data_IF_629893739757
#
_entry.id   IF_629893739757
#
_cell.length_a   1.000
_cell.length_b   1.000
_cell.length_c   1.000
_cell.angle_alpha   90.00
_cell.angle_beta   90.00
_cell.angle_gamma   90.00
#
_symmetry.space_group_name_H-M   'P 1'
#
loop_
_entity.id
_entity.type
_entity.pdbx_description
1 polymer ?
#
# COMPACT_ATOMS: atom_id res chain seq x y z
N UNK A 1 -23.90 -56.42 0.68
CA UNK A 1 -23.58 -56.08 1.78
C UNK A 1 -24.31 -54.68 1.38
N UNK A 2 -25.37 -53.68 1.81
CA UNK A 2 -26.27 -52.59 1.31
C UNK A 2 -25.47 -51.67 2.39
N UNK A 3 -24.63 -51.06 2.48
CA UNK A 3 -24.56 -49.83 3.63
C UNK A 3 -25.34 -48.94 3.67
N UNK A 4 -26.85 -48.66 4.93
CA UNK A 4 -27.46 -47.99 5.06
C UNK A 4 -27.06 -46.94 6.11
N UNK A 5 -27.01 -45.99 4.95
CA UNK A 5 -26.08 -44.39 5.72
C UNK A 5 -27.66 -43.91 6.04
N UNK A 6 -27.22 -43.65 8.19
CA UNK A 6 -28.50 -43.79 9.06
C UNK A 6 -28.92 -42.21 8.01
N UNK A 7 -30.27 -41.68 8.75
CA UNK A 7 -31.05 -40.24 7.89
C UNK A 7 -30.18 -39.36 8.77
N UNK A 8 -29.61 -39.61 10.07
CA UNK A 8 -28.72 -38.69 10.85
C UNK A 8 -27.56 -38.66 10.03
N UNK A 9 -26.84 -39.52 9.77
CA UNK A 9 -25.99 -39.20 9.04
C UNK A 9 -25.69 -38.07 7.67
N UNK A 10 -26.88 -38.64 6.88
CA UNK A 10 -27.49 -37.76 5.94
C UNK A 10 -27.91 -36.50 6.35
N UNK A 11 -28.64 -36.41 7.66
CA UNK A 11 -28.56 -35.06 7.70
C UNK A 11 -27.89 -34.22 8.46
N UNK A 12 -26.33 -34.65 8.93
CA UNK A 12 -25.42 -33.68 9.22
C UNK A 12 -24.35 -33.44 7.95
N UNK A 13 -24.38 -34.32 6.75
CA UNK A 13 -23.96 -34.53 5.79
C UNK A 13 -24.47 -32.71 4.77
N UNK A 14 -25.58 -33.34 4.53
CA UNK A 14 -26.44 -32.00 3.89
C UNK A 14 -26.31 -30.74 5.11
N UNK A 15 -26.12 -30.65 6.16
CA UNK A 15 -26.30 -29.62 6.92
C UNK A 15 -24.55 -29.06 6.73
N UNK A 16 -23.76 -29.62 6.81
CA UNK A 16 -22.45 -29.32 6.58
C UNK A 16 -22.23 -28.95 5.07
N UNK A 17 -22.72 -29.23 3.82
CA UNK A 17 -22.86 -28.96 2.51
C UNK A 17 -23.36 -27.64 2.35
N UNK A 18 -24.42 -27.43 3.16
CA UNK A 18 -25.04 -25.86 3.93
C UNK A 18 -24.19 -25.10 3.78
N UNK A 19 -23.68 -25.21 5.14
CA UNK A 19 -22.45 -24.72 6.07
C UNK A 19 -21.44 -24.34 5.04
N UNK A 20 -20.84 -24.88 4.18
CA UNK A 20 -19.86 -24.62 3.31
C UNK A 20 -20.42 -23.78 1.64
N UNK A 21 -21.43 -23.65 1.70
CA UNK A 21 -21.84 -22.99 0.55
C UNK A 21 -22.08 -21.62 0.40
N UNK A 22 -22.00 -21.01 1.61
CA UNK A 22 -21.94 -19.30 1.62
C UNK A 22 -20.39 -18.69 1.73
N UNK A 23 -20.08 -18.68 0.73
CA UNK A 23 -18.66 -17.62 0.10
C UNK A 23 -19.15 -17.45 -1.31
N UNK A 24 -20.36 -16.65 -1.75
CA UNK A 24 -19.98 -15.58 -2.19
C UNK A 24 -19.37 -14.71 -2.17
N UNK A 25 -17.96 -14.76 -2.85
CA UNK A 25 -16.99 -13.81 -3.00
C UNK A 25 -17.93 -12.61 -4.02
N UNK A 26 -18.24 -11.91 -3.53
CA UNK A 26 -18.68 -10.62 -3.89
C UNK A 26 -17.76 -9.96 -5.48
N UNK A 27 -18.23 -10.85 -6.26
CA UNK A 27 -17.26 -9.86 -6.98
C UNK A 27 -17.46 -9.03 -7.89
N UNK A 28 -16.44 -8.29 -8.38
CA UNK A 28 -16.42 -6.73 -9.54
C UNK A 28 -15.84 -7.11 -10.93
N UNK A 29 -16.70 -5.93 -11.33
CA UNK A 29 -16.07 -5.89 -13.17
C UNK A 29 -15.60 -4.78 -12.96
N UNK A 30 -14.21 -5.01 -13.35
CA UNK A 30 -13.19 -3.77 -13.59
C UNK A 30 -12.82 -3.53 -15.05
N UNK A 31 -12.32 -2.12 -15.49
CA UNK A 31 -11.86 -1.95 -16.47
C UNK A 31 -10.18 -2.30 -16.43
N UNK A 32 -9.53 -2.35 -15.25
CA UNK A 32 -8.33 -3.09 -15.29
C UNK A 32 -8.16 -3.76 -14.05
N UNK A 33 -6.91 -4.32 -13.93
CA UNK A 33 -6.79 -5.70 -12.92
C UNK A 33 -7.34 -4.83 -11.32
N UNK A 34 -6.54 -3.77 -11.31
CA UNK A 34 -6.67 -2.61 -10.09
C UNK A 34 -7.96 -1.96 -9.78
N UNK A 35 -8.41 -1.87 -10.68
CA UNK A 35 -9.64 -1.29 -10.08
C UNK A 35 -9.90 0.21 -10.31
N UNK A 36 -8.41 0.93 -10.88
CA UNK A 36 -8.29 2.44 -10.46
C UNK A 36 -8.79 3.31 -11.79
N UNK A 37 -8.79 2.53 -13.44
CA UNK A 37 -9.57 3.25 -14.07
C UNK A 37 -10.98 3.69 -14.47
N UNK A 38 -11.42 4.82 -14.45
CA UNK A 38 -13.09 5.04 -14.71
C UNK A 38 -13.60 4.29 -15.68
N UNK A 39 -14.77 2.85 -15.77
CA UNK A 39 -15.55 2.49 -16.52
C UNK A 39 -16.35 3.88 -17.47
N UNK A 40 -16.51 4.71 -16.44
CA UNK A 40 -17.72 5.81 -16.98
C UNK A 40 -17.63 6.94 -16.22
N UNK A 41 -18.00 8.33 -16.74
CA UNK A 41 -18.50 9.12 -15.72
C UNK A 41 -19.65 9.31 -16.13
N UNK A 42 -20.68 9.19 -14.40
CA UNK A 42 -21.81 9.72 -14.20
C UNK A 42 -22.51 10.96 -13.72
N UNK A 43 -23.29 11.19 -13.67
CA UNK A 43 -24.36 12.22 -12.84
C UNK A 43 -25.08 11.97 -12.38
N UNK A 44 -25.52 11.98 -10.52
CA UNK A 44 -26.80 11.85 -9.96
C UNK A 44 -27.83 12.60 -10.38
N UNK A 45 -28.85 11.95 -10.40
CA UNK A 45 -30.28 12.58 -10.48
C UNK A 45 -31.08 12.58 -9.41
N UNK A 46 -30.11 12.09 -8.05
CA UNK A 46 -30.83 12.11 -6.67
C UNK A 46 -29.59 12.23 -5.67
N UNK A 47 -30.23 12.50 -4.47
CA UNK A 47 -29.32 12.81 -3.60
C UNK A 47 -29.28 10.68 -3.01
N UNK A 48 -27.90 10.78 -2.66
CA UNK A 48 -27.53 9.01 -1.96
C UNK A 48 -26.88 9.73 -0.79
N UNK A 49 -27.31 8.71 0.31
CA UNK A 49 -26.46 8.85 1.62
C UNK A 49 -26.46 6.98 1.39
N UNK A 50 -25.45 7.03 1.69
CA UNK A 50 -24.51 5.25 2.02
C UNK A 50 -24.95 5.14 3.70
N UNK A 51 -25.03 4.23 3.87
CA UNK A 51 -25.67 4.06 5.40
C UNK A 51 -24.42 3.64 6.59
N UNK A 52 -23.30 3.44 5.80
CA UNK A 52 -22.13 3.69 6.41
C UNK A 52 -21.41 4.98 6.45
N UNK A 53 -22.14 5.96 5.51
CA UNK A 53 -21.43 7.57 5.58
C UNK A 53 -20.07 7.49 4.61
N UNK A 54 -19.72 6.57 4.01
CA UNK A 54 -18.35 6.62 3.59
C UNK A 54 -18.50 6.98 2.05
N UNK A 55 -19.76 6.63 1.39
CA UNK A 55 -20.05 7.81 -0.09
C UNK A 55 -21.15 7.85 -0.13
N UNK A 56 -21.27 9.23 0.14
CA UNK A 56 -22.38 10.37 -0.39
C UNK A 56 -22.03 10.88 -1.43
N UNK A 57 -23.11 11.75 -1.76
CA UNK A 57 -23.34 12.50 -2.98
C UNK A 57 -24.78 13.15 -3.12
N UNK A 58 -24.64 14.09 -3.33
CA UNK A 58 -26.08 15.00 -4.37
C UNK A 58 -26.01 14.75 -5.48
N UNK A 59 -27.85 15.05 -5.39
CA UNK A 59 -28.22 15.58 -7.54
C UNK A 59 -27.59 15.89 -7.83
N UNK A 60 -27.13 16.81 -8.74
CA UNK A 60 -26.39 16.73 -10.25
C UNK A 60 -24.68 16.54 -9.98
N UNK A 61 -24.37 15.74 -8.56
CA UNK A 61 -22.94 15.48 -9.01
C UNK A 61 -22.39 15.02 -9.64
N UNK A 62 -21.34 15.01 -10.55
CA UNK A 62 -20.63 14.22 -11.16
C UNK A 62 -19.35 13.60 -10.80
N UNK A 63 -19.21 12.18 -11.53
CA UNK A 63 -18.38 11.31 -10.37
C UNK A 63 -18.23 10.39 -11.57
N UNK A 64 -16.73 9.42 -11.34
CA UNK A 64 -16.04 7.92 -11.63
C UNK A 64 -16.74 6.85 -11.45
N UNK A 65 -16.88 6.20 -12.22
CA UNK A 65 -17.56 4.27 -12.12
C UNK A 65 -16.20 3.90 -12.47
N UNK A 66 -15.82 2.90 -11.04
CA UNK A 66 -14.48 2.74 -10.83
C UNK A 66 -14.94 0.94 -11.35
N UNK A 67 -16.12 0.47 -10.93
CA UNK A 67 -16.44 -1.10 -11.07
C UNK A 67 -18.22 -0.95 -11.14
N UNK A 68 -18.60 -2.21 -12.09
CA UNK A 68 -19.81 -2.17 -12.10
C UNK A 68 -19.88 -3.77 -12.51
N UNK A 69 -20.95 -4.20 -11.12
CA UNK A 69 -21.66 -5.58 -10.59
C UNK A 69 -22.83 -5.84 -10.22
N UNK A 70 -23.88 -6.38 -10.80
CA UNK A 70 -25.30 -6.26 -10.52
C UNK A 70 -25.54 -4.73 -10.35
N UNK A 71 -26.43 -4.42 -9.28
CA UNK A 71 -27.14 -3.31 -9.16
C UNK A 71 -26.36 -2.15 -7.94
N UNK A 72 -24.98 -2.49 -7.44
CA UNK A 72 -24.34 -1.58 -6.73
C UNK A 72 -23.09 -1.54 -7.21
N UNK A 73 -23.12 -0.43 -7.93
CA UNK A 73 -21.24 0.63 -8.61
C UNK A 73 -21.09 1.18 -7.84
N UNK A 74 -19.64 0.62 -8.09
CA UNK A 74 -18.13 1.67 -7.25
C UNK A 74 -17.96 2.46 -7.94
N UNK A 75 -18.08 3.89 -6.80
CA UNK A 75 -17.79 5.30 -7.63
C UNK A 75 -16.52 5.86 -6.80
N UNK A 76 -16.12 7.32 -7.46
CA UNK A 76 -14.91 7.51 -6.65
C UNK A 76 -15.12 8.72 -7.05
N UNK A 77 -15.23 9.64 -5.65
CA UNK A 77 -15.85 10.96 -5.63
C UNK A 77 -14.47 11.85 -4.59
N UNK A 78 -13.52 12.61 -5.20
CA UNK A 78 -12.30 13.44 -4.75
C UNK A 78 -11.17 12.57 -3.86
N UNK A 79 -11.22 10.78 -4.51
CA UNK A 79 -10.50 9.75 -4.02
C UNK A 79 -11.17 9.48 -2.47
N UNK A 80 -12.72 9.69 -2.78
CA UNK A 80 -13.25 8.72 -1.56
C UNK A 80 -14.08 7.65 -2.65
N UNK A 81 -13.52 6.17 -2.06
CA UNK A 81 -14.44 5.04 -2.74
C UNK A 81 -15.74 4.61 -1.89
N UNK A 82 -16.76 4.31 -2.68
CA UNK A 82 -17.70 3.37 -1.97
C UNK A 82 -18.30 3.32 -3.19
N UNK A 83 -19.91 1.93 -2.34
CA UNK A 83 -20.84 1.63 -3.38
C UNK A 83 -21.97 2.66 -3.31
N UNK A 84 -22.99 2.40 -4.27
CA UNK A 84 -23.62 3.23 -4.86
C UNK A 84 -24.99 2.25 -5.58
N UNK A 85 -26.17 2.70 -5.79
CA UNK A 85 -26.87 1.98 -6.88
C UNK A 85 -26.95 2.95 -7.73
N UNK A 86 -26.98 1.60 -8.93
CA UNK A 86 -26.58 2.09 -10.20
C UNK A 86 -28.03 3.16 -11.03
N UNK A 87 -29.60 3.31 -10.21
CA UNK A 87 -30.41 3.36 -10.61
C UNK A 87 -30.23 5.03 -9.74
N UNK A 88 -29.35 5.31 -9.10
CA UNK A 88 -29.17 7.00 -8.33
C UNK A 88 -28.23 7.85 -8.98
N UNK A 89 -27.90 7.01 -10.58
CA UNK A 89 -27.25 7.73 -11.67
C UNK A 89 -27.50 7.87 -12.83
N UNK A 90 -26.96 8.85 -14.07
CA UNK A 90 -27.23 8.55 -15.36
C UNK A 90 -25.33 8.16 -15.62
N UNK A 91 -25.20 7.77 -17.08
CA UNK A 91 -23.89 7.99 -17.24
C UNK A 91 -23.85 9.03 -18.62
N UNK A 92 -22.61 9.83 -18.09
CA UNK A 92 -22.77 10.82 -19.52
C UNK A 92 -21.77 10.60 -19.88
N UNK A 93 -20.56 9.37 -19.56
CA UNK A 93 -19.43 9.03 -20.62
C UNK A 93 -19.30 7.55 -20.48
N UNK A 94 -19.00 6.97 -21.26
CA UNK A 94 -18.59 5.38 -21.05
C UNK A 94 -17.25 4.92 -21.78
N UNK A 95 -16.27 4.82 -20.95
CA UNK A 95 -14.91 4.59 -21.47
C UNK A 95 -14.74 3.30 -21.70
N UNK A 96 -15.32 2.07 -21.36
CA UNK A 96 -15.78 0.46 -21.04
C UNK A 96 -17.48 0.11 -21.01
N UNK A 97 -17.23 -0.16 -22.36
CA UNK A 97 -18.93 -0.88 -22.37
C UNK A 97 -18.73 -2.46 -21.61
N UNK A 98 -17.36 -3.13 -21.60
CA UNK A 98 -17.51 -4.14 -21.13
C UNK A 98 -16.45 -5.00 -20.23
N UNK A 99 -16.43 -4.18 -18.81
CA UNK A 99 -15.32 -5.04 -18.28
C UNK A 99 -15.05 -6.09 -18.16
N UNK A 100 -14.09 -6.61 -18.30
CA UNK A 100 -13.92 -7.90 -18.38
C UNK A 100 -13.06 -8.46 -16.98
N UNK A 101 -12.25 -7.80 -16.77
CA UNK A 101 -11.30 -8.11 -15.37
C UNK A 101 -11.94 -8.30 -14.00
N UNK A 102 -12.88 -9.27 -13.86
CA UNK A 102 -13.35 -9.87 -12.10
C UNK A 102 -12.22 -9.83 -11.41
N UNK A 103 -12.93 -9.10 -10.51
CA UNK A 103 -11.67 -8.70 -9.25
C UNK A 103 -12.50 -9.48 -7.96
N UNK A 104 -12.18 -10.13 -7.49
CA UNK A 104 -12.99 -10.24 -5.81
C UNK A 104 -12.82 -9.16 -4.44
N UNK A 105 -13.93 -9.05 -4.57
CA UNK A 105 -13.94 -7.92 -3.39
C UNK A 105 -13.48 -8.60 -2.41
N UNK A 106 -12.43 -8.08 -1.81
CA UNK A 106 -11.17 -8.49 -0.69
C UNK A 106 -12.23 -8.57 0.21
N UNK A 107 -12.35 -9.79 1.20
CA UNK A 107 -13.02 -9.33 2.38
C UNK A 107 -12.24 -7.84 3.67
N UNK A 108 -12.97 -7.35 4.40
CA UNK A 108 -12.10 -6.45 5.19
C UNK A 108 -11.04 -7.12 5.54
N UNK A 109 -9.80 -6.31 5.50
CA UNK A 109 -8.85 -6.66 6.00
C UNK A 109 -8.76 -7.06 7.11
N UNK A 110 -8.34 -8.43 7.54
CA UNK A 110 -8.24 -9.46 8.77
C UNK A 110 -7.54 -8.11 9.31
N UNK A 111 -7.80 -7.93 10.35
CA UNK A 111 -6.77 -7.35 11.87
C UNK A 111 -5.58 -7.58 11.07
N UNK A 112 -4.52 -6.60 11.01
CA UNK A 112 -3.31 -6.76 9.86
C UNK A 112 -2.70 -8.16 11.18
N UNK A 113 -2.84 -9.54 10.18
CA UNK A 113 -1.89 -10.63 10.55
C UNK A 113 -0.73 -10.01 10.27
N UNK A 114 0.10 -9.43 11.71
CA UNK A 114 1.43 -9.25 11.94
C UNK A 114 2.03 -10.00 10.67
N UNK A 115 2.52 -9.10 9.51
CA UNK A 115 3.44 -9.61 8.48
C UNK A 115 4.51 -9.96 9.51
N UNK A 116 5.09 -11.01 9.20
CA UNK A 116 6.30 -11.31 10.02
C UNK A 116 7.63 -10.48 9.71
N UNK A 117 7.82 -10.00 10.26
CA UNK A 117 8.77 -8.84 10.31
C UNK A 117 9.69 -8.63 9.01
N UNK A 118 9.55 -8.11 7.73
CA UNK A 118 10.24 -8.36 7.04
C UNK A 118 11.93 -8.47 7.35
N UNK A 119 12.47 -9.54 6.92
CA UNK A 119 13.65 -9.01 7.45
C UNK A 119 14.50 -8.17 7.05
N UNK A 120 15.74 -7.13 7.79
CA UNK A 120 15.84 -6.28 7.61
C UNK A 120 16.48 -6.40 6.29
N UNK A 121 15.73 -5.61 5.00
CA UNK A 121 16.76 -5.27 3.96
C UNK A 121 17.94 -5.98 3.79
N UNK A 122 18.64 -6.81 3.61
CA UNK A 122 19.81 -6.94 3.47
C UNK A 122 20.39 -6.10 1.88
N UNK A 123 21.23 -5.24 2.44
CA UNK A 123 21.83 -3.94 1.15
C UNK A 123 22.24 -5.12 0.12
N UNK A 124 21.71 -4.83 -0.98
CA UNK A 124 22.35 -5.57 -1.99
C UNK A 124 24.02 -5.25 -1.66
N UNK A 125 24.67 -6.31 -2.99
CA UNK A 125 26.24 -6.20 -2.82
C UNK A 125 26.16 -4.91 -3.68
N UNK A 126 25.58 -4.00 -4.32
CA UNK A 126 25.82 -2.88 -5.39
C UNK A 126 25.80 -1.87 -4.03
N UNK A 127 24.85 -1.74 -3.42
CA UNK A 127 24.78 -0.64 -2.45
C UNK A 127 25.83 -0.77 -1.54
N UNK A 128 25.87 -2.00 -1.05
CA UNK A 128 27.42 -2.03 0.10
C UNK A 128 28.35 -1.98 -0.59
N UNK A 129 28.40 -1.78 -2.07
CA UNK A 129 29.48 -1.23 -2.35
C UNK A 129 29.91 -0.01 -2.85
N UNK A 130 28.68 0.53 -2.67
CA UNK A 130 28.75 1.90 -3.03
C UNK A 130 28.71 2.94 -1.69
N UNK A 131 28.29 2.53 -0.80
CA UNK A 131 28.57 2.78 0.68
C UNK A 131 30.24 2.60 1.41
N UNK A 132 30.87 1.32 1.11
CA UNK A 132 32.34 0.97 1.27
C UNK A 132 33.04 2.38 0.44
N UNK A 133 32.70 2.55 -0.92
CA UNK A 133 33.24 3.55 -1.69
C UNK A 133 33.26 5.14 -0.98
N UNK A 134 32.28 5.22 -0.58
CA UNK A 134 31.50 6.63 0.25
C UNK A 134 32.51 6.91 1.49
N UNK A 135 32.22 6.04 2.57
CA UNK A 135 33.08 5.76 3.34
C UNK A 135 35.22 5.53 3.20
N UNK A 136 34.74 5.24 2.33
CA UNK A 136 36.78 5.37 2.06
C UNK A 136 37.27 6.43 1.74
N UNK A 137 35.95 7.14 0.85
CA UNK A 137 36.70 8.68 0.11
C UNK A 137 36.80 9.45 1.57
N UNK A 138 35.54 9.28 2.54
CA UNK A 138 35.60 10.54 3.32
C UNK A 138 36.84 9.99 4.44
N UNK A 139 37.14 8.95 4.44
CA UNK A 139 38.58 8.40 5.02
C UNK A 139 39.96 9.07 4.75
N UNK A 140 39.78 8.83 3.19
CA UNK A 140 40.63 9.65 2.17
C UNK A 140 41.02 11.35 2.35
N UNK A 141 39.82 11.66 2.52
CA UNK A 141 40.00 13.30 2.98
C UNK A 141 40.44 13.13 3.83
N UNK A 142 39.95 12.71 5.23
CA UNK A 142 40.13 12.89 7.09
C UNK A 142 41.82 12.64 6.67
N UNK A 143 42.35 12.13 5.94
CA UNK A 143 44.08 11.69 6.39
C UNK A 143 44.63 12.25 5.23
N UNK A 144 44.15 12.98 4.17
CA UNK A 144 44.62 14.24 3.65
C UNK A 144 44.64 15.59 4.40
N UNK A 145 43.46 15.53 5.14
CA UNK A 145 43.38 16.91 5.87
C UNK A 145 44.61 16.80 7.05
N UNK A 146 44.78 15.77 7.69
CA UNK A 146 45.78 15.02 8.75
C UNK A 146 47.15 15.50 8.26
N UNK A 147 47.24 14.81 7.27
CA UNK A 147 49.10 15.28 6.76
C UNK A 147 49.23 16.54 5.83
N UNK A 148 48.03 17.42 6.18
CA UNK A 148 47.79 18.66 5.29
C UNK A 148 48.42 19.27 6.99
N UNK A 149 47.46 19.01 8.11
CA UNK A 149 47.74 19.71 8.89
C UNK A 149 49.12 19.54 10.00
N UNK A 150 50.05 18.46 9.97
CA UNK A 150 51.09 17.84 9.93
C UNK A 150 52.13 18.48 9.48
N UNK A 151 51.93 18.62 8.21
CA UNK A 151 53.04 19.28 7.40
C UNK A 151 53.16 21.34 7.85
N UNK A 152 51.94 21.53 8.39
CA UNK A 152 51.91 23.00 8.81
C UNK A 152 52.69 22.83 10.12
N UNK A 153 52.48 21.92 10.81
CA UNK A 153 53.57 21.63 12.30
C UNK A 153 54.67 21.39 11.92
N UNK A 154 55.79 22.21 11.94
CA UNK A 154 57.10 22.38 11.90
C UNK A 154 57.45 22.55 13.70
N UNK A 155 57.99 21.76 14.14
CA UNK A 155 58.82 21.83 15.36
C UNK A 155 59.87 22.81 15.62
N UNK A 156 60.65 23.26 14.79
CA UNK A 156 61.74 23.73 15.17
C UNK A 156 62.11 24.85 15.59
N UNK A 157 61.47 25.38 16.11
CA UNK A 157 61.07 26.89 16.82
C UNK A 157 60.78 26.23 18.41
N UNK A 158 60.26 25.23 18.74
CA UNK A 158 60.55 25.14 20.18
C UNK A 158 62.12 24.90 21.38
N UNK A 159 62.72 26.26 21.00
CA UNK A 159 64.12 25.76 21.93
C UNK A 159 63.97 27.66 21.93
N UNK A 160 63.90 28.32 22.95
CA UNK A 160 64.23 29.62 23.97
C UNK A 160 64.33 29.37 25.03
N UNK A 161 64.72 29.65 25.51
CA UNK A 161 65.33 30.42 27.24
C UNK A 161 64.37 29.65 28.60
N UNK A 162 65.13 29.06 29.12
CA UNK A 162 64.62 29.11 30.94
C UNK A 162 65.18 30.12 31.62
N UNK A 163 64.39 31.13 32.28
CA UNK A 163 65.51 32.26 33.18
C UNK A 163 65.63 30.90 34.56
N UNK A 164 67.05 31.23 34.86
CA UNK A 164 67.21 30.94 35.77
C UNK A 164 66.85 32.10 36.78
N UNK A 165 66.21 31.71 37.87
CA UNK A 165 65.48 32.29 39.58
C UNK A 165 66.86 32.63 40.32
N UNK A 166 67.54 33.50 40.48
CA UNK A 166 68.35 34.01 41.29
C UNK A 166 67.49 33.99 42.53
N UNK A 167 67.41 33.68 43.89
CA UNK A 167 67.06 33.88 44.93
C UNK A 167 67.92 35.13 45.40
N UNK A 168 67.43 36.06 46.15
CA UNK A 168 68.05 36.96 47.22
C UNK A 168 68.22 35.97 48.63
#
# INVERSE_FOLDING_TARGET
>A
MRAWISPLVAVVVFAVLLLHASSAAAERRCRNPGCTEAISIVRAFRDYQAPDGTFSFRRLATFSVLSKDGNMWEGNIGGKRGFFPEDAVEELTVFERNPRFVVPLEPPPSPPTPEPPTPPREPTAEELLALKRKKLAELLKEQEELERAQSTYNPTTANVAHPRISLF
#
